data_IF_689841529546
#
_entry.id   IF_689841529546
#
_cell.length_a   1.000
_cell.length_b   1.000
_cell.length_c   1.000
_cell.angle_alpha   90.00
_cell.angle_beta   90.00
_cell.angle_gamma   90.00
#
_symmetry.space_group_name_H-M   'P 1'
#
loop_
_entity.id
_entity.type
_entity.pdbx_description
1 polymer ?
#
# COMPACT_ATOMS: atom_id res chain seq x y z
N UNK A 1 6.50 1.08 10.88
CA UNK A 1 5.63 -0.06 10.03
C UNK A 1 5.41 -0.13 8.58
N UNK A 2 4.87 0.83 8.34
CA UNK A 2 4.06 1.02 7.18
C UNK A 2 4.70 1.67 6.42
N UNK A 3 5.91 1.85 6.12
CA UNK A 3 7.32 2.31 5.43
C UNK A 3 7.20 0.88 5.19
N UNK A 4 8.00 -0.16 5.64
CA UNK A 4 8.69 -1.11 5.17
C UNK A 4 7.61 -2.25 4.52
N UNK A 5 6.45 -1.83 4.92
CA UNK A 5 5.00 -2.19 4.33
C UNK A 5 4.85 -1.77 2.41
N UNK A 6 5.16 -0.59 2.12
CA UNK A 6 5.16 -0.20 1.07
C UNK A 6 6.10 -0.73 0.22
N UNK A 7 7.52 -0.16 1.12
CA UNK A 7 8.52 -1.06 0.68
C UNK A 7 8.76 -2.24 0.16
N UNK A 8 8.60 -3.42 0.63
CA UNK A 8 8.53 -4.56 0.93
C UNK A 8 7.36 -5.27 -0.92
N UNK A 9 6.27 -4.38 -0.65
CA UNK A 9 5.42 -4.43 -1.41
C UNK A 9 5.77 -4.07 -3.33
N UNK A 10 6.92 -3.03 -3.66
CA UNK A 10 7.59 -2.53 -4.83
C UNK A 10 8.96 -3.32 -4.92
N UNK A 11 9.24 -4.23 -3.93
CA UNK A 11 10.83 -4.08 -3.89
C UNK A 11 10.93 -5.60 -4.77
N UNK A 12 10.16 -6.08 -5.24
CA UNK A 12 10.51 -7.57 -6.06
C UNK A 12 10.68 -6.37 -7.84
N UNK A 13 9.99 -5.79 -7.74
CA UNK A 13 10.42 -5.17 -9.08
C UNK A 13 11.74 -4.79 -9.53
N UNK A 14 12.56 -4.13 -8.34
CA UNK A 14 14.07 -3.95 -8.62
C UNK A 14 14.43 -5.32 -9.17
N UNK A 15 14.36 -6.54 -8.41
CA UNK A 15 15.14 -7.64 -8.56
C UNK A 15 14.75 -8.60 -9.75
N UNK A 16 13.95 -8.33 -10.68
CA UNK A 16 13.14 -8.99 -11.86
C UNK A 16 14.76 -9.67 -12.67
N UNK A 17 15.64 -8.43 -13.14
CA UNK A 17 16.66 -9.10 -13.85
C UNK A 17 17.75 -9.94 -13.40
N UNK A 18 18.09 -9.76 -11.87
CA UNK A 18 18.30 -11.05 -11.05
C UNK A 18 18.27 -12.20 -11.15
N UNK A 19 16.54 -12.04 -10.64
CA UNK A 19 15.99 -13.69 -11.16
C UNK A 19 15.81 -14.21 -12.04
N UNK A 20 15.74 -13.45 -13.14
CA UNK A 20 16.01 -14.34 -14.91
C UNK A 20 17.31 -14.45 -15.08
N UNK A 21 18.57 -13.68 -14.57
CA UNK A 21 19.71 -13.87 -14.88
C UNK A 21 20.16 -15.33 -14.30
N UNK A 22 20.33 -14.95 -12.91
CA UNK A 22 20.66 -15.95 -11.97
C UNK A 22 20.05 -17.31 -11.78
N UNK A 23 19.06 -17.37 -11.35
CA UNK A 23 18.06 -18.37 -11.15
C UNK A 23 17.11 -18.58 -12.24
N UNK A 24 17.58 -17.91 -13.37
CA UNK A 24 16.72 -18.67 -14.75
C UNK A 24 15.31 -18.47 -14.74
N UNK A 25 14.40 -17.90 -14.04
CA UNK A 25 13.36 -18.03 -13.64
C UNK A 25 12.21 -16.90 -14.88
N UNK A 26 11.47 -17.52 -15.38
CA UNK A 26 10.87 -17.67 -16.32
C UNK A 26 9.93 -15.96 -16.36
N UNK A 27 9.37 -15.60 -16.92
CA UNK A 27 8.45 -14.41 -16.47
C UNK A 27 7.15 -14.63 -16.19
N UNK A 28 6.64 -15.41 -16.37
CA UNK A 28 5.62 -15.92 -15.54
C UNK A 28 6.07 -16.46 -14.42
N UNK A 29 6.86 -16.84 -13.95
CA UNK A 29 7.55 -17.38 -12.53
C UNK A 29 7.80 -15.53 -11.96
N UNK A 30 8.09 -14.93 -12.24
CA UNK A 30 8.50 -13.52 -11.56
C UNK A 30 7.33 -12.84 -11.22
N UNK A 31 6.25 -13.04 -12.66
CA UNK A 31 5.27 -11.97 -12.55
C UNK A 31 4.27 -12.87 -11.60
N UNK A 32 4.26 -14.04 -11.16
CA UNK A 32 3.65 -14.84 -9.91
C UNK A 32 4.45 -14.69 -8.71
N UNK A 33 5.49 -14.40 -8.44
CA UNK A 33 6.10 -14.08 -7.29
C UNK A 33 5.51 -13.03 -6.85
N UNK A 34 5.59 -11.56 -7.91
CA UNK A 34 4.92 -10.12 -7.25
C UNK A 34 3.18 -10.11 -7.25
N UNK A 35 2.83 -11.10 -7.55
CA UNK A 35 1.35 -11.55 -8.07
C UNK A 35 1.01 -11.96 -6.16
N UNK A 36 1.95 -12.59 -5.76
CA UNK A 36 1.42 -14.03 -4.84
C UNK A 36 1.17 -12.93 -3.34
N UNK A 37 2.03 -12.02 -3.39
CA UNK A 37 2.27 -10.82 -2.06
C UNK A 37 1.12 -10.37 -2.45
N UNK A 38 0.36 -10.21 -3.23
CA UNK A 38 -0.68 -9.00 -3.04
C UNK A 38 -1.98 -10.11 -3.34
N UNK A 39 -2.38 -11.20 -3.64
CA UNK A 39 -3.33 -11.99 -3.36
C UNK A 39 -3.57 -12.67 -2.00
N UNK A 40 -1.91 -13.14 -1.35
CA UNK A 40 -1.99 -13.04 0.45
C UNK A 40 -2.58 -12.09 1.08
N UNK A 41 -1.96 -10.87 0.79
CA UNK A 41 -2.44 -9.28 1.27
C UNK A 41 -3.79 -9.39 1.44
N UNK A 42 -4.54 -9.69 0.34
CA UNK A 42 -5.99 -9.35 -0.50
C UNK A 42 -6.63 -10.28 0.60
N UNK A 43 -6.39 -11.49 0.61
CA UNK A 43 -6.95 -12.58 1.51
C UNK A 43 -7.51 -12.70 2.83
N UNK A 44 -5.89 -12.02 3.38
CA UNK A 44 -5.71 -12.17 4.51
C UNK A 44 -6.40 -11.24 5.14
N UNK A 45 -7.35 -9.84 4.51
CA UNK A 45 -7.80 -8.59 4.94
C UNK A 45 -8.99 -8.63 5.89
N UNK A 46 -9.45 -9.94 5.58
CA UNK A 46 -10.72 -10.32 6.47
C UNK A 46 -10.46 -11.11 7.84
N UNK A 47 -9.49 -12.28 7.47
CA UNK A 47 -9.32 -12.71 8.78
C UNK A 47 -7.87 -11.57 9.33
N UNK A 48 -7.80 -11.21 9.31
CA UNK A 48 -6.55 -9.88 9.78
C UNK A 48 -7.55 -8.81 10.71
N UNK A 49 -8.36 -8.63 10.04
CA UNK A 49 -9.53 -7.42 10.56
C UNK A 49 -9.91 -8.47 12.19
N UNK A 50 -10.59 -9.57 12.04
CA UNK A 50 -10.58 -10.82 13.01
C UNK A 50 -9.60 -10.41 14.39
N UNK A 51 -8.54 -10.71 13.95
CA UNK A 51 -7.84 -10.99 14.42
C UNK A 51 -7.09 -9.95 15.81
N UNK A 52 -6.54 -9.19 15.00
CA UNK A 52 -6.63 -7.34 15.53
C UNK A 52 -7.87 -7.17 16.53
N UNK A 53 -8.92 -7.47 16.12
CA UNK A 53 -10.30 -7.21 16.97
C UNK A 53 -10.63 -8.59 18.40
N UNK A 54 -9.76 -9.54 18.04
CA UNK A 54 -9.70 -10.52 19.25
C UNK A 54 -8.45 -10.41 19.91
N UNK A 55 -7.03 -9.94 19.76
CA UNK A 55 -6.28 -10.17 19.96
C UNK A 55 -5.40 -8.83 20.21
N UNK A 56 -6.15 -7.60 19.82
CA UNK A 56 -5.10 -6.42 19.76
C UNK A 56 -4.54 -6.40 18.24
N UNK A 57 -4.43 -4.53 18.53
CA UNK A 57 -3.70 -4.14 17.33
C UNK A 57 -2.12 -4.48 17.35
N UNK A 58 -1.58 -4.12 18.54
CA UNK A 58 -0.37 -4.54 19.42
C UNK A 58 0.53 -5.91 19.12
N UNK A 59 -0.35 -6.55 19.18
CA UNK A 59 0.20 -8.46 19.39
C UNK A 59 0.32 -8.58 18.23
N UNK A 60 -0.82 -8.50 17.05
CA UNK A 60 -1.34 -8.64 15.51
C UNK A 60 -0.19 -8.27 14.99
N UNK A 61 0.34 -6.84 15.08
CA UNK A 61 1.20 -6.17 13.85
C UNK A 61 2.43 -6.14 14.34
N UNK A 62 2.82 -6.60 15.86
CA UNK A 62 4.29 -7.48 15.83
C UNK A 62 4.34 -8.19 15.42
N UNK A 63 3.99 -9.44 14.77
CA UNK A 63 3.75 -11.20 14.70
C UNK A 63 4.09 -10.97 13.22
N UNK A 64 2.75 -10.09 12.54
CA UNK A 64 3.09 -9.84 11.15
C UNK A 64 3.97 -9.13 10.70
N UNK A 65 4.65 -8.11 11.46
CA UNK A 65 6.00 -7.95 10.80
C UNK A 65 7.16 -8.60 11.16
N UNK A 66 7.22 -9.77 11.64
CA UNK A 66 8.13 -10.39 11.78
C UNK A 66 7.67 -11.73 10.69
N UNK A 67 6.81 -11.78 10.75
CA UNK A 67 6.47 -13.00 9.83
C UNK A 67 7.33 -12.53 8.26
N UNK A 68 6.60 -10.95 8.12
CA UNK A 68 7.06 -10.38 7.18
C UNK A 68 8.30 -10.25 6.99
N UNK A 69 9.04 -9.93 8.09
CA UNK A 69 10.91 -9.81 8.36
C UNK A 69 11.62 -11.11 7.46
N UNK A 70 10.67 -12.27 8.29
CA UNK A 70 11.28 -13.68 7.72
C UNK A 70 11.14 -14.17 6.44
N UNK A 71 9.88 -13.44 5.78
CA UNK A 71 9.61 -13.64 4.13
C UNK A 71 10.77 -13.19 3.41
N UNK A 72 10.92 -12.56 4.18
CA UNK A 72 11.80 -10.88 3.11
C UNK A 72 13.24 -11.93 3.33
N UNK A 73 14.12 -12.49 4.81
CA UNK A 73 15.00 -13.46 4.80
C UNK A 73 15.17 -14.61 3.57
N UNK A 74 13.91 -15.02 4.04
CA UNK A 74 13.63 -16.23 3.05
C UNK A 74 13.96 -15.97 1.40
N UNK A 75 13.29 -14.46 1.05
CA UNK A 75 13.74 -14.51 0.00
C UNK A 75 15.35 -13.99 -0.78
N UNK A 76 16.04 -13.78 0.19
CA UNK A 76 17.47 -13.33 0.20
C UNK A 76 17.80 -14.62 0.01
N UNK A 77 17.62 -15.78 0.81
CA UNK A 77 18.92 -17.18 0.52
C UNK A 77 17.74 -17.76 -0.04
N UNK A 78 16.73 -17.63 -1.13
CA UNK A 78 16.22 -19.01 -1.95
C UNK A 78 17.03 -19.38 -2.80
N UNK A 79 16.91 -20.50 -3.67
CA UNK A 79 17.20 -21.02 -4.25
C UNK A 79 16.75 -21.37 -5.04
N UNK A 80 15.25 -21.44 -5.15
CA UNK A 80 14.02 -21.82 -6.11
C UNK A 80 12.97 -21.34 -6.18
N UNK A 81 11.79 -21.10 -7.11
CA UNK A 81 11.02 -20.56 -7.53
C UNK A 81 9.86 -20.76 -6.17
N UNK A 82 9.93 -22.42 -5.53
CA UNK A 82 8.76 -22.47 -4.36
C UNK A 82 9.16 -21.35 -3.63
N UNK A 83 10.28 -21.53 -3.26
CA UNK A 83 10.75 -20.66 -2.08
C UNK A 83 10.57 -19.28 -2.14
N UNK A 84 10.50 -18.68 -3.18
CA UNK A 84 9.73 -17.36 -3.63
C UNK A 84 8.91 -17.12 -3.40
N UNK A 85 8.10 -18.19 -4.00
CA UNK A 85 6.54 -18.16 -4.20
C UNK A 85 6.28 -18.22 -2.47
N UNK A 86 6.38 -19.01 -1.28
CA UNK A 86 6.58 -18.86 -0.25
C UNK A 86 7.04 -17.69 0.86
N UNK A 87 8.24 -17.02 0.33
CA UNK A 87 8.72 -15.89 0.91
C UNK A 87 7.34 -14.84 0.86
N UNK A 88 6.74 -14.71 -0.85
CA UNK A 88 5.74 -13.82 -1.24
C UNK A 88 4.92 -13.83 -0.56
N UNK A 89 4.21 -14.90 -0.43
CA UNK A 89 2.92 -15.31 0.70
C UNK A 89 3.25 -14.78 2.24
N UNK A 90 4.36 -15.23 2.81
CA UNK A 90 4.71 -15.14 4.29
C UNK A 90 5.11 -12.90 4.10
N UNK A 91 5.35 -12.78 3.03
CA UNK A 91 5.07 -11.01 2.88
C UNK A 91 4.13 -10.25 3.13
N UNK A 92 3.12 -11.06 2.24
CA UNK A 92 1.83 -10.78 1.85
C UNK A 92 0.72 -10.79 3.38
N UNK A 93 1.00 -11.83 3.87
CA UNK A 93 0.32 -12.64 5.07
C UNK A 93 0.74 -11.20 6.10
N UNK A 94 2.06 -11.53 6.44
CA UNK A 94 2.48 -10.74 7.68
C UNK A 94 2.20 -9.14 7.28
N UNK A 95 2.27 -8.31 6.05
CA UNK A 95 2.05 -7.27 5.78
C UNK A 95 0.15 -6.59 5.44
N UNK A 96 -0.17 -7.09 5.45
CA UNK A 96 -1.93 -7.21 6.06
C UNK A 96 -2.34 -6.78 6.56
N UNK A 97 -1.81 -7.48 7.81
CA UNK A 97 -2.32 -6.72 9.42
C UNK A 97 -1.96 -4.92 9.53
N UNK A 98 -1.03 -4.38 9.04
CA UNK A 98 -0.22 -3.67 9.40
C UNK A 98 -1.05 -2.11 9.10
N UNK A 99 -1.87 -2.15 8.21
CA UNK A 99 -2.87 -1.25 7.99
C UNK A 99 -4.00 -0.82 8.90
N UNK A 100 -4.92 -2.13 8.97
CA UNK A 100 -5.75 -2.07 10.00
C UNK A 100 -5.73 -2.29 11.50
N UNK A 101 -4.47 -2.69 11.98
CA UNK A 101 -3.43 -2.38 13.19
C UNK A 101 -3.39 -0.96 13.68
N UNK A 102 -3.00 -0.30 12.52
CA UNK A 102 -3.10 1.38 12.59
C UNK A 102 -4.07 2.10 12.55
N UNK A 103 -5.21 1.40 12.09
CA UNK A 103 -6.82 2.27 12.23
C UNK A 103 -7.41 1.88 13.18
N UNK A 104 -6.74 0.79 13.75
CA UNK A 104 -7.24 0.54 15.32
C UNK A 104 -6.82 1.09 16.25
N UNK A 105 -5.55 1.52 16.35
CA UNK A 105 -4.94 2.15 17.20
C UNK A 105 -5.22 3.70 16.91
N UNK A 106 -5.26 4.00 16.04
CA UNK A 106 -5.78 5.50 16.08
C UNK A 106 -7.28 5.90 16.49
N UNK A 107 -7.77 4.52 16.23
CA UNK A 107 -9.50 4.67 16.91
C UNK A 107 -9.22 4.48 18.13
N UNK A 108 -8.37 3.94 18.87
CA UNK A 108 -8.48 4.08 20.23
C UNK A 108 -7.60 5.34 20.92
N UNK A 109 -6.51 5.93 20.34
CA UNK A 109 -6.00 6.93 20.24
C UNK A 109 -6.19 8.41 20.46
N UNK A 110 -6.32 8.46 19.38
CA UNK A 110 -7.47 9.77 18.90
C UNK A 110 -8.61 10.08 18.63
N UNK A 111 -9.37 11.58 18.93
CA UNK A 111 -10.39 11.95 18.60
C UNK A 111 -11.23 11.26 17.60
N UNK A 112 -12.62 11.44 17.40
CA UNK A 112 -12.44 11.23 15.50
C UNK A 112 -12.61 12.17 14.69
N UNK A 113 -12.32 13.17 15.17
CA UNK A 113 -12.35 14.61 14.68
C UNK A 113 -10.41 14.44 13.88
N UNK A 114 -9.86 14.53 14.78
CA UNK A 114 -7.96 14.06 14.72
C UNK A 114 -7.94 12.96 13.46
N UNK A 115 -9.06 12.37 13.20
CA UNK A 115 -8.66 10.60 12.50
C UNK A 115 -8.55 11.37 11.17
N UNK A 116 -8.55 11.58 9.97
CA UNK A 116 -8.41 12.28 8.73
C UNK A 116 -7.44 12.94 8.58
N UNK A 117 -7.14 13.72 9.77
CA UNK A 117 -5.63 14.71 9.92
C UNK A 117 -4.04 13.49 9.76
N UNK A 118 -4.53 12.30 10.97
CA UNK A 118 -3.80 11.33 11.31
C UNK A 118 -3.08 10.70 9.91
N UNK A 119 -4.34 9.75 9.78
CA UNK A 119 -4.32 8.98 8.54
C UNK A 119 -3.61 9.58 7.26
N UNK A 120 -4.18 10.82 7.18
CA UNK A 120 -2.92 11.68 6.12
C UNK A 120 -1.80 12.12 6.55
N UNK A 121 -1.20 12.18 7.55
CA UNK A 121 0.29 11.93 8.14
C UNK A 121 0.91 10.34 7.96
N UNK A 122 -0.01 9.65 8.46
CA UNK A 122 0.75 8.18 8.22
C UNK A 122 0.78 7.72 6.56
N UNK A 123 -0.31 7.98 5.59
CA UNK A 123 -0.21 7.85 4.05
C UNK A 123 0.55 8.70 3.71
N UNK A 124 1.31 9.62 4.09
CA UNK A 124 2.53 10.89 3.91
C UNK A 124 3.87 9.76 4.13
N UNK A 125 3.80 8.93 5.28
CA UNK A 125 5.38 8.61 5.48
C UNK A 125 4.94 7.34 5.26
N UNK A 126 4.02 6.42 5.21
CA UNK A 126 4.29 5.54 4.51
C UNK A 126 4.85 5.34 2.92
N UNK A 127 3.99 6.33 2.47
CA UNK A 127 4.80 6.27 1.10
C UNK A 127 5.74 6.84 0.53
N UNK A 128 7.03 7.30 1.88
CA UNK A 128 8.17 7.37 1.47
C UNK A 128 8.92 5.53 1.57
N UNK A 129 8.08 4.88 2.00
CA UNK A 129 8.71 3.74 1.77
C UNK A 129 8.57 2.96 0.29
N UNK A 130 7.41 3.54 -0.31
CA UNK A 130 7.79 3.50 -2.08
C UNK A 130 9.23 4.03 -2.96
N UNK A 131 9.24 4.82 -2.19
CA UNK A 131 10.84 5.69 -2.67
C UNK A 131 11.41 5.04 -2.46
N UNK A 132 11.67 4.56 -1.05
CA UNK A 132 12.83 3.81 -0.89
C UNK A 132 13.13 2.59 -1.50
N UNK A 133 12.26 1.89 -1.81
CA UNK A 133 11.91 0.79 -2.83
C UNK A 133 12.27 1.02 -4.09
N UNK A 134 12.91 1.78 -4.47
CA UNK A 134 13.70 2.72 -5.75
C UNK A 134 14.67 2.51 -5.69
N UNK A 135 14.99 4.01 -6.03
CA UNK A 135 16.53 4.20 -6.21
C UNK A 135 17.50 3.59 -5.07
N UNK A 136 17.26 3.72 -3.84
CA UNK A 136 17.61 3.50 -2.51
C UNK A 136 18.43 2.22 -2.36
N UNK A 137 17.29 0.88 -2.81
CA UNK A 137 17.25 0.02 -2.77
C UNK A 137 17.98 -0.70 -4.25
N UNK A 138 18.32 -0.13 -5.59
CA UNK A 138 19.00 -0.04 -6.27
C UNK A 138 20.66 -0.27 -5.73
N UNK A 139 20.55 0.96 -5.37
CA UNK A 139 21.97 1.12 -4.49
C UNK A 139 22.83 0.01 -3.29
N UNK A 140 21.66 -0.23 -2.87
CA UNK A 140 22.17 -0.21 -2.09
C UNK A 140 22.28 -2.39 -2.53
N UNK A 141 22.04 -2.92 -3.67
CA UNK A 141 21.80 -4.45 -4.02
C UNK A 141 23.15 -3.97 -4.77
N UNK A 142 23.27 -2.97 -5.93
CA UNK A 142 25.05 -2.50 -5.85
C UNK A 142 25.76 -2.77 -5.47
N UNK A 143 25.73 -2.43 -3.81
CA UNK A 143 26.67 -2.30 -2.91
C UNK A 143 27.23 -3.75 -2.31
N UNK A 144 25.80 -4.47 -1.24
CA UNK A 144 25.73 -5.86 -0.49
C UNK A 144 25.27 -6.46 -1.56
N UNK A 145 24.76 -6.83 -2.94
CA UNK A 145 23.71 -7.51 -3.31
C UNK A 145 22.28 -7.19 -3.46
N UNK A 146 21.93 -7.78 -3.96
CA UNK A 146 20.25 -8.13 -3.37
C UNK A 146 20.03 -8.86 -2.61
N UNK A 147 20.51 -10.58 -2.44
CA UNK A 147 20.52 -11.28 -1.59
C UNK A 147 20.49 -10.79 -0.23
N UNK A 148 21.81 -10.28 -0.03
CA UNK A 148 21.69 -9.50 1.41
C UNK A 148 21.16 -8.22 1.41
N UNK A 149 20.76 -7.41 0.66
CA UNK A 149 19.64 -6.58 0.66
C UNK A 149 18.35 -7.34 1.36
N UNK A 150 17.60 -7.87 0.47
CA UNK A 150 16.88 -8.51 1.36
C UNK A 150 17.08 -9.25 2.79
N UNK A 151 17.95 -9.93 2.93
CA UNK A 151 18.06 -10.18 4.45
C UNK A 151 18.10 -9.38 5.77
N UNK A 152 19.14 -8.43 5.15
CA UNK A 152 19.17 -7.09 5.83
C UNK A 152 17.87 -6.45 6.23
N UNK A 153 16.91 -6.29 5.04
CA UNK A 153 15.07 -5.54 4.91
C UNK A 153 14.56 -6.85 6.27
N UNK A 154 14.74 -7.47 5.51
CA UNK A 154 14.26 -8.68 7.05
C UNK A 154 14.26 -8.50 8.02
N UNK A 155 15.46 -8.39 8.87
CA UNK A 155 16.42 -8.35 10.06
C UNK A 155 15.41 -6.92 10.97
N UNK A 156 15.35 -6.15 10.00
CA UNK A 156 14.96 -4.93 10.40
C UNK A 156 13.58 -4.92 10.26
N UNK A 157 12.51 -5.80 9.39
CA UNK A 157 11.31 -6.20 9.86
C UNK A 157 11.13 -6.78 11.03
N UNK A 158 12.12 -7.55 11.31
CA UNK A 158 11.68 -8.47 12.64
C UNK A 158 12.22 -7.63 14.09
N UNK A 159 13.30 -6.71 13.31
CA UNK A 159 13.56 -5.25 14.88
C UNK A 159 12.28 -4.41 15.45
N UNK A 160 11.54 -4.19 13.95
CA UNK A 160 10.37 -3.19 14.18
C UNK A 160 9.37 -4.25 14.65
N UNK A 161 9.41 -5.60 14.36
CA UNK A 161 7.92 -6.13 14.69
C UNK A 161 8.44 -6.42 16.53
N UNK A 162 9.63 -6.40 16.82
CA UNK A 162 10.00 -6.77 18.83
C UNK A 162 9.57 -5.02 19.32
N UNK A 163 9.53 -4.15 18.19
CA UNK A 163 9.71 -3.17 18.62
C UNK A 163 8.35 -1.99 19.09
N UNK A 164 7.88 -3.06 18.06
CA UNK A 164 6.00 -3.22 18.04
C UNK A 164 5.30 -3.53 19.27
N UNK A 165 5.88 -4.89 19.95
CA UNK A 165 5.39 -5.24 20.93
C UNK A 165 6.09 -4.75 22.51
N UNK A 166 7.24 -4.09 22.18
CA UNK A 166 7.78 -3.58 23.61
C UNK A 166 7.08 -2.02 23.46
N UNK A 167 6.91 -1.68 22.58
CA UNK A 167 6.78 0.13 22.70
C UNK A 167 5.02 0.70 22.69
N UNK A 168 4.52 -0.07 21.82
CA UNK A 168 3.43 0.45 21.46
C UNK A 168 2.59 -0.45 22.62
N UNK A 169 1.15 0.31 23.03
CA UNK A 169 0.18 -0.10 23.70
C UNK A 169 -1.33 -0.07 22.92
N UNK A 170 -2.30 -0.91 23.20
CA UNK A 170 -3.53 -1.11 22.57
C UNK A 170 -4.70 0.16 22.89
N UNK A 171 -4.80 0.50 23.91
CA UNK A 171 -5.22 1.86 24.40
C UNK A 171 -4.89 2.72 25.65
N UNK A 172 -5.11 3.69 25.70
CA UNK A 172 -4.23 4.75 26.54
C UNK A 172 -4.45 4.08 27.96
N UNK A 173 -5.58 3.71 28.37
CA UNK A 173 -5.46 2.72 29.59
C UNK A 173 -3.88 2.15 29.55
N UNK A 174 -3.58 1.29 28.89
CA UNK A 174 -2.78 0.01 29.18
C UNK A 174 -1.25 1.33 30.00
N UNK A 175 -1.47 2.52 29.54
CA UNK A 175 -0.55 3.21 29.85
C UNK A 175 -0.98 4.40 31.24
N UNK A 176 -1.90 4.12 31.88
CA UNK A 176 -2.54 4.40 33.07
C UNK A 176 -3.30 6.28 32.72
N UNK A 177 -3.16 6.23 31.37
CA UNK A 177 -4.01 6.97 31.64
C UNK A 177 -5.85 7.45 31.56
N UNK A 178 -6.25 7.92 32.02
CA UNK A 178 -7.35 8.11 32.46
C UNK A 178 -8.32 8.82 31.75
N UNK A 179 -8.16 8.29 30.31
CA UNK A 179 -8.96 8.61 29.10
C UNK A 179 -10.23 8.88 28.68
N UNK A 180 -11.69 9.76 29.23
CA UNK A 180 -12.38 8.86 28.81
C UNK A 180 -12.85 9.55 27.60
N UNK A 181 -11.92 8.10 26.70
CA UNK A 181 -12.39 8.12 25.70
C UNK A 181 -13.52 7.21 25.61
N UNK A 182 -14.85 7.93 25.18
CA UNK A 182 -16.04 6.79 25.09
C UNK A 182 -15.32 5.63 23.85
N UNK A 183 -14.43 4.96 24.40
CA UNK A 183 -14.13 3.48 23.41
C UNK A 183 -15.31 3.04 23.56
N UNK A 184 -16.56 3.18 22.75
CA UNK A 184 -17.56 2.55 23.05
C UNK A 184 -17.33 0.94 22.77
N UNK A 185 -17.03 0.13 23.79
CA UNK A 185 -17.14 -1.47 23.44
C UNK A 185 -17.97 -1.87 22.53
N UNK A 186 -17.30 -1.77 21.37
CA UNK A 186 -17.76 -2.68 20.40
C UNK A 186 -18.51 -3.74 20.89
N UNK A 187 -19.75 -4.03 20.82
CA UNK A 187 -20.33 -5.29 21.52
C UNK A 187 -19.73 -6.52 20.17
N UNK A 188 -19.52 -7.76 21.38
CA UNK A 188 -18.41 -8.34 20.47
C UNK A 188 -19.08 -9.40 19.66
N UNK A 189 -19.49 -8.64 18.78
CA UNK A 189 -20.30 -9.53 17.36
C UNK A 189 -19.91 -10.15 16.85
N UNK A 190 -20.69 -11.34 16.87
CA UNK A 190 -20.17 -12.90 16.25
C UNK A 190 -20.13 -12.72 14.95
N UNK A 191 -18.72 -13.59 14.46
CA UNK A 191 -18.14 -13.16 13.63
C UNK A 191 -18.83 -12.96 12.08
N UNK A 192 -20.14 -14.18 12.46
CA UNK A 192 -20.75 -14.45 11.40
C UNK A 192 -22.00 -13.04 10.87
N UNK A 193 -22.71 -12.87 11.89
CA UNK A 193 -23.59 -11.74 12.32
C UNK A 193 -22.35 -10.31 11.64
N UNK A 194 -21.14 -10.12 11.93
CA UNK A 194 -19.93 -9.16 11.16
C UNK A 194 -20.28 -9.13 10.23
N UNK A 195 -19.94 -10.30 9.39
CA UNK A 195 -19.99 -10.40 8.34
C UNK A 195 -21.03 -10.38 6.63
N UNK A 196 -22.03 -10.74 7.90
CA UNK A 196 -23.54 -11.16 6.83
C UNK A 196 -23.11 -9.65 6.92
N UNK A 197 -23.50 -8.72 8.26
CA UNK A 197 -23.87 -6.65 8.08
C UNK A 197 -22.74 -6.32 6.86
N UNK A 198 -21.54 -7.06 6.60
CA UNK A 198 -20.55 -6.14 5.62
C UNK A 198 -21.19 -6.02 4.44
N UNK A 199 -22.07 -7.45 3.98
CA UNK A 199 -21.91 -8.21 2.68
C UNK A 199 -23.42 -8.32 2.67
N UNK A 200 -24.60 -7.80 3.42
CA UNK A 200 -25.75 -7.32 3.12
C UNK A 200 -25.90 -6.03 2.90
N UNK A 201 -24.97 -5.11 3.63
CA UNK A 201 -24.87 -3.59 3.49
C UNK A 201 -24.54 -2.75 2.44
N UNK A 202 -25.50 -2.15 1.38
CA UNK A 202 -25.58 -2.12 -0.32
C UNK A 202 -24.24 -0.58 0.01
N UNK A 203 -24.21 0.08 1.29
CA UNK A 203 -23.27 1.26 1.56
C UNK A 203 -21.67 0.39 1.28
N UNK A 204 -21.53 -0.60 1.67
CA UNK A 204 -20.15 -1.53 1.41
C UNK A 204 -19.38 -1.74 0.45
N UNK A 205 -21.09 -1.84 -0.35
CA UNK A 205 -20.60 -2.31 -2.27
C UNK A 205 -20.42 -1.10 -2.81
N UNK A 206 -20.83 0.45 -2.35
CA UNK A 206 -20.88 1.36 -3.64
C UNK A 206 -19.37 1.70 -2.87
N UNK A 207 -19.07 2.06 -1.64
CA UNK A 207 -17.57 2.40 -1.41
C UNK A 207 -16.55 1.89 -1.60
N UNK A 208 -16.83 0.09 -1.71
CA UNK A 208 -15.92 -0.71 -2.38
C UNK A 208 -15.38 -0.66 -3.94
N UNK A 209 -16.59 -0.61 -4.89
CA UNK A 209 -16.75 -0.11 -6.19
C UNK A 209 -16.10 1.54 -6.34
N UNK A 210 -16.24 2.34 -5.35
CA UNK A 210 -15.34 3.23 -5.70
C UNK A 210 -14.12 3.40 -5.52
N UNK A 211 -13.68 2.72 -4.50
CA UNK A 211 -12.12 2.14 -3.94
C UNK A 211 -11.41 1.91 -5.10
N UNK A 212 -12.30 0.70 -5.93
CA UNK A 212 -11.50 -0.36 -7.05
C UNK A 212 -11.55 0.54 -7.88
N UNK A 213 -12.67 1.22 -8.44
CA UNK A 213 -12.55 2.33 -10.12
C UNK A 213 -11.57 3.24 -9.16
N UNK A 214 -11.28 4.20 -8.21
CA UNK A 214 -10.15 5.15 -8.43
C UNK A 214 -8.56 4.59 -7.98
N UNK A 215 -8.64 3.69 -7.51
CA UNK A 215 -7.34 3.08 -6.57
C UNK A 215 -6.75 2.14 -7.62
N UNK A 216 -7.41 0.94 -7.98
CA UNK A 216 -7.32 0.05 -8.43
C UNK A 216 -6.97 -0.01 -9.94
N UNK A 217 -7.77 1.10 -11.15
CA UNK A 217 -7.31 1.33 -12.34
C UNK A 217 -6.29 2.13 -11.74
N UNK A 218 -6.04 3.17 -11.55
CA UNK A 218 -4.56 3.85 -11.28
C UNK A 218 -3.52 3.11 -10.89
N UNK A 219 -3.58 1.84 -10.24
CA UNK A 219 -2.37 1.32 -9.53
C UNK A 219 -1.99 0.10 -10.96
N UNK A 220 -3.30 -0.34 -11.24
CA UNK A 220 -2.55 -1.20 -12.39
C UNK A 220 -2.06 -0.74 -13.51
N UNK A 221 -2.67 0.85 -14.13
CA UNK A 221 -1.79 1.33 -15.10
C UNK A 221 -0.68 1.74 -14.38
N UNK A 222 0.07 2.18 -13.42
CA UNK A 222 1.18 2.08 -12.65
C UNK A 222 2.02 1.01 -12.97
N UNK A 223 1.71 0.42 -12.42
CA UNK A 223 2.31 -1.09 -12.08
C UNK A 223 2.65 -2.15 -13.27
N UNK A 224 1.58 -1.97 -13.99
CA UNK A 224 1.84 -3.16 -15.34
C UNK A 224 1.54 -2.13 -16.55
N UNK A 225 0.77 -1.18 -17.03
CA UNK A 225 1.12 -0.76 -18.47
C UNK A 225 1.48 0.69 -18.58
N UNK A 226 1.62 1.39 -17.55
CA UNK A 226 1.86 2.92 -17.72
C UNK A 226 3.34 3.13 -18.76
N UNK A 227 4.41 2.41 -17.83
CA UNK A 227 5.60 2.48 -18.86
C UNK A 227 5.65 2.33 -19.80
N UNK A 228 5.05 0.75 -20.61
CA UNK A 228 4.78 0.11 -21.78
C UNK A 228 4.14 0.55 -22.88
N UNK A 229 3.06 1.47 -22.47
CA UNK A 229 1.91 1.84 -22.81
C UNK A 229 2.73 3.68 -23.39
N UNK A 230 3.41 4.28 -22.48
CA UNK A 230 3.85 5.84 -22.94
C UNK A 230 4.92 5.28 -23.83
N UNK A 231 6.38 4.41 -23.75
CA UNK A 231 7.13 3.87 -24.64
C UNK A 231 6.27 3.28 -26.34
N UNK A 232 5.53 2.83 -26.31
CA UNK A 232 5.36 2.10 -27.40
C UNK A 232 4.06 3.52 -28.71
N UNK A 233 3.60 4.32 -27.50
CA UNK A 233 2.67 5.14 -28.15
C UNK A 233 3.62 6.06 -28.48
N UNK A 234 4.59 6.47 -27.73
CA UNK A 234 5.04 8.11 -27.38
C UNK A 234 7.09 7.33 -28.62
N UNK A 235 7.36 6.49 -28.73
CA UNK A 235 8.53 6.37 -28.92
C UNK A 235 9.71 6.83 -28.11
N UNK A 236 9.59 7.01 -26.47
CA UNK A 236 10.52 7.91 -25.83
C UNK A 236 11.03 6.14 -25.04
N UNK A 237 12.02 6.60 -24.31
CA UNK A 237 13.03 5.45 -23.93
C UNK A 237 12.16 5.01 -22.66
N UNK A 238 12.31 3.95 -22.00
CA UNK A 238 11.90 3.68 -20.52
C UNK A 238 11.70 4.45 -19.83
N UNK A 239 12.99 4.77 -19.56
CA UNK A 239 13.71 5.96 -18.27
C UNK A 239 12.82 7.26 -18.85
N UNK A 240 12.23 7.86 -19.30
CA UNK A 240 11.56 9.28 -19.78
C UNK A 240 10.16 8.17 -19.76
N UNK A 241 9.74 7.50 -20.21
CA UNK A 241 8.14 6.74 -19.66
C UNK A 241 7.74 6.75 -18.12
N UNK A 242 9.31 5.82 -17.34
CA UNK A 242 9.11 5.66 -15.81
C UNK A 242 8.80 7.24 -15.04
N UNK A 243 9.84 8.40 -15.67
CA UNK A 243 9.58 9.43 -15.24
C UNK A 243 8.14 10.35 -14.97
N UNK A 244 7.80 10.26 -16.62
CA UNK A 244 6.27 10.78 -16.78
C UNK A 244 5.29 10.08 -15.74
N UNK A 245 5.27 8.73 -15.73
CA UNK A 245 4.48 7.78 -14.73
C UNK A 245 4.64 8.41 -13.30
N UNK A 246 5.78 8.33 -13.05
CA UNK A 246 6.13 8.88 -11.60
C UNK A 246 5.04 10.07 -10.91
N UNK A 247 4.89 10.96 -12.09
CA UNK A 247 3.87 12.16 -11.46
C UNK A 247 2.86 11.38 -11.10
N UNK A 248 2.09 10.19 -11.64
CA UNK A 248 0.81 10.14 -10.72
C UNK A 248 1.26 9.60 -8.97
N UNK A 249 2.24 9.08 -9.16
CA UNK A 249 2.26 9.19 -7.64
C UNK A 249 2.94 10.58 -6.86
N UNK A 250 3.98 11.28 -7.04
CA UNK A 250 3.88 12.79 -6.78
C UNK A 250 2.67 13.28 -6.37
N UNK A 251 1.53 13.41 -7.42
CA UNK A 251 0.32 13.72 -7.28
C UNK A 251 -0.69 13.38 -6.11
N UNK A 252 -0.30 11.69 -6.11
CA UNK A 252 -1.12 11.00 -4.79
C UNK A 252 -0.51 11.39 -3.27
N UNK A 253 0.92 11.41 -3.17
CA UNK A 253 1.44 12.16 -2.16
C UNK A 253 1.51 13.69 -2.11
N UNK A 254 1.51 14.34 -3.04
CA UNK A 254 1.12 16.01 -2.66
C UNK A 254 -0.61 16.11 -2.37
N UNK A 255 -1.55 15.48 -3.32
CA UNK A 255 -3.18 15.46 -2.73
C UNK A 255 -3.11 14.44 -1.62
N UNK A 256 -2.75 14.15 -0.76
CA UNK A 256 -2.90 13.54 0.16
C UNK A 256 -2.83 14.65 1.29
N UNK A 257 -1.71 15.59 1.59
CA UNK A 257 -1.54 16.65 1.90
C UNK A 257 -2.65 17.63 2.18
N UNK A 258 -2.94 17.72 0.72
CA UNK A 258 -3.96 18.87 0.11
C UNK A 258 -5.01 18.74 0.47
N UNK A 259 -5.49 17.42 0.53
CA UNK A 259 -7.08 17.08 0.40
C UNK A 259 -7.22 17.42 2.41
N UNK A 260 -6.46 17.19 2.90
CA UNK A 260 -6.14 17.78 4.56
C UNK A 260 -6.37 18.95 4.89
N UNK A 261 -5.68 19.82 4.15
CA UNK A 261 -5.60 21.21 4.12
C UNK A 261 -7.13 21.92 3.39
N UNK A 262 -8.05 21.22 2.70
CA UNK A 262 -9.61 21.33 1.65
C UNK A 262 -10.41 20.86 3.01
N UNK A 263 -10.45 20.01 3.54
CA UNK A 263 -11.07 19.83 4.60
C UNK A 263 -10.85 20.69 5.66
N UNK A 264 -9.84 21.19 5.88
CA UNK A 264 -10.25 22.12 7.16
C UNK A 264 -10.54 23.63 6.80
N UNK A 265 -10.31 23.37 6.12
CA UNK A 265 -10.39 25.96 5.24
C UNK A 265 -12.09 25.42 4.63
N UNK A 266 -12.34 24.61 3.68
CA UNK A 266 -13.66 24.84 2.81
C UNK A 266 -14.86 23.88 3.64
N UNK A 267 -16.01 25.05 4.18
CA UNK A 267 -17.23 24.06 4.84
C UNK A 267 -17.55 23.63 3.47
N UNK A 268 -17.45 22.65 2.62
CA UNK A 268 -18.11 22.05 1.68
C UNK A 268 -18.16 20.86 2.56
N UNK A 269 -19.80 20.08 1.93
CA UNK A 269 -19.65 18.70 2.11
C UNK A 269 -18.29 17.60 1.52
N UNK A 270 -17.85 16.71 2.85
CA UNK A 270 -16.98 15.95 1.87
C UNK A 270 -17.62 14.80 0.64
N UNK A 271 -18.73 14.68 0.84
CA UNK A 271 -19.19 14.09 -0.52
C UNK A 271 -19.08 14.99 -2.11
N UNK A 272 -19.87 16.65 -1.50
CA UNK A 272 -19.09 16.90 -2.92
C UNK A 272 -17.85 17.09 -3.23
N UNK A 273 -16.82 17.17 -2.19
CA UNK A 273 -15.53 17.21 -2.72
C UNK A 273 -15.20 15.95 -3.55
N UNK A 274 -15.57 14.84 -3.03
CA UNK A 274 -15.45 13.59 -3.84
C UNK A 274 -16.16 13.22 -5.09
N UNK A 275 -17.27 14.15 -5.44
CA UNK A 275 -17.90 14.26 -6.81
C UNK A 275 -17.10 14.65 -7.82
N UNK A 276 -16.39 15.87 -7.13
CA UNK A 276 -15.90 16.47 -8.01
C UNK A 276 -14.46 15.87 -8.59
N UNK A 277 -13.33 15.79 -7.95
CA UNK A 277 -12.65 14.47 -7.61
C UNK A 277 -12.89 13.43 -8.31
N UNK A 278 -13.85 12.71 -8.66
CA UNK A 278 -14.21 11.50 -9.23
C UNK A 278 -14.65 11.90 -10.70
N UNK A 279 -15.31 12.97 -11.01
CA UNK A 279 -15.62 14.16 -11.96
C UNK A 279 -14.46 14.67 -13.01
N UNK A 280 -13.40 15.28 -12.09
CA UNK A 280 -12.10 15.17 -12.59
C UNK A 280 -11.25 13.84 -13.00
N UNK A 281 -11.24 12.87 -12.42
CA UNK A 281 -10.39 12.36 -12.90
C UNK A 281 -11.07 11.14 -14.21
N UNK A 282 -12.35 10.93 -14.45
CA UNK A 282 -13.51 10.54 -15.90
C UNK A 282 -12.81 11.61 -16.40
N UNK A 283 -12.70 13.12 -16.33
CA UNK A 283 -12.60 13.59 -17.63
C UNK A 283 -11.56 13.35 -18.01
N UNK A 284 -9.94 13.37 -17.36
CA UNK A 284 -8.80 13.10 -17.67
C UNK A 284 -8.28 11.86 -18.34
N UNK A 285 -9.16 10.45 -17.48
CA UNK A 285 -8.72 9.21 -18.18
C UNK A 285 -9.55 9.54 -19.63
N UNK A 286 -11.21 10.06 -19.63
CA UNK A 286 -11.51 10.15 -21.11
C UNK A 286 -10.28 10.83 -22.53
N UNK A 287 -9.91 11.85 -21.64
CA UNK A 287 -9.24 12.68 -22.54
C UNK A 287 -7.77 11.56 -22.80
N UNK A 288 -7.08 10.75 -22.08
CA UNK A 288 -6.44 10.16 -22.47
C UNK A 288 -6.68 9.14 -23.61
N UNK A 289 -7.84 8.16 -23.25
CA UNK A 289 -8.26 7.25 -24.06
C UNK A 289 -8.95 7.80 -25.34
N UNK A 290 -9.58 9.07 -25.30
CA UNK A 290 -10.30 8.96 -26.84
C UNK A 290 -8.85 10.04 -27.69
N UNK A 291 -8.08 10.44 -27.32
CA UNK A 291 -7.18 11.20 -27.86
C UNK A 291 -5.64 10.14 -27.96
N UNK A 292 -5.93 8.59 -27.73
CA UNK A 292 -4.86 7.86 -27.91
C UNK A 292 -4.76 7.81 -29.56
N UNK A 293 -5.67 7.94 -29.96
CA UNK A 293 -5.76 8.03 -31.68
C UNK A 293 -4.85 9.55 -32.19
N UNK A 294 -4.96 10.88 -31.34
CA UNK A 294 -4.32 11.57 -32.02
C UNK A 294 -3.26 11.96 -31.01
N UNK A 295 -2.44 11.44 -30.24
CA UNK A 295 -1.04 11.69 -29.68
C UNK A 295 -1.26 12.90 -28.76
N UNK A 296 -1.92 12.68 -27.35
CA UNK A 296 -1.61 13.85 -26.95
C UNK A 296 -0.31 14.43 -26.57
N UNK A 297 0.17 16.02 -26.70
CA UNK A 297 1.22 16.17 -26.81
C UNK A 297 2.54 15.69 -24.99
N UNK A 298 2.95 15.19 -25.49
CA UNK A 298 3.47 14.25 -24.24
C UNK A 298 3.91 15.24 -22.77
N UNK A 299 4.38 16.71 -22.81
CA UNK A 299 4.22 17.22 -21.82
C UNK A 299 3.32 17.64 -21.20
N UNK A 300 1.98 17.48 -21.61
CA UNK A 300 0.64 17.48 -21.16
C UNK A 300 0.43 16.18 -19.99
N UNK A 301 1.46 14.50 -20.18
CA UNK A 301 1.22 13.63 -19.38
C UNK A 301 1.49 13.97 -18.21
N UNK A 302 2.84 14.41 -18.02
CA UNK A 302 3.09 14.56 -16.22
C UNK A 302 2.67 15.56 -15.69
N UNK A 303 1.46 16.51 -16.45
CA UNK A 303 0.59 17.44 -15.67
C UNK A 303 -0.89 16.45 -15.54
N UNK A 304 -1.47 15.63 -16.23
CA UNK A 304 -2.60 14.82 -16.14
C UNK A 304 -2.62 13.59 -15.32
N UNK A 305 -1.32 13.33 -15.20
CA UNK A 305 -0.92 12.01 -14.49
C UNK A 305 -0.43 12.86 -12.51
N UNK A 306 0.13 13.64 -12.28
CA UNK A 306 -0.23 14.34 -11.33
C UNK A 306 -1.54 14.78 -10.67
N UNK A 307 -2.60 15.60 -11.73
CA UNK A 307 -4.03 15.32 -11.12
C UNK A 307 -4.60 14.40 -10.76
N UNK A 308 -4.66 13.47 -11.22
CA UNK A 308 -4.99 11.76 -11.44
C UNK A 308 -4.38 11.53 -9.73
N UNK A 309 -3.11 11.65 -9.64
CA UNK A 309 -2.82 11.12 -8.54
C UNK A 309 -3.10 11.57 -6.79
#
# INVERSE_FOLDING_TARGET
>A
SFILVLFLRLSTAVVTDNLSKELGFSQLQISNIASLSLYSYALMQIPAGILIDRYGAREISSVGMIISGVGSILFGTMNNVYLAYLSRIMVGIGTSVILLAMFKVQGNWFKKEEFPSITAKFAFIGNLGTVFATFPLVYLNDYIGWRNSFILIGVVGIAIGISIYLIVRNTPKDYGFNVDLKVEQAEKIRLQDGLKSVFTNKSTWYNSLILFSLVGISTAFTSLWGVTYITDVYNVSKSVSAFIISFLTYGFIVGSMFMNFLFNKIKCSKFNILKIGAFINILIWGYIIILCKVKPPIIILPIAFFIIG
#
